data_IF_933906021309
#
_entry.id   IF_933906021309
#
_cell.length_a   1.000
_cell.length_b   1.000
_cell.length_c   1.000
_cell.angle_alpha   90.00
_cell.angle_beta   90.00
_cell.angle_gamma   90.00
#
_symmetry.space_group_name_H-M   'P 1'
#
loop_
_entity.id
_entity.type
_entity.pdbx_description
1 polymer ?
#
# COMPACT_ATOMS: atom_id res chain seq x y z
N UNK A 1 -16.68 39.51 8.74
CA UNK A 1 -16.04 38.56 9.52
C UNK A 1 -14.47 39.05 9.58
N UNK A 2 -13.85 39.06 10.78
CA UNK A 2 -12.31 39.07 11.05
C UNK A 2 -11.92 38.15 10.27
N UNK A 3 -10.93 37.93 9.30
CA UNK A 3 -10.36 36.96 9.43
C UNK A 3 -8.74 35.86 10.42
N UNK A 4 -9.53 35.45 10.30
CA UNK A 4 -8.84 33.74 11.23
C UNK A 4 -7.59 33.60 10.67
N UNK A 5 -6.63 34.27 11.48
CA UNK A 5 -5.29 34.14 10.58
C UNK A 5 -4.37 32.55 11.37
N UNK A 6 -3.96 32.02 10.46
CA UNK A 6 -3.13 30.77 11.14
C UNK A 6 -2.72 30.60 12.13
N UNK A 7 -2.13 31.22 12.72
CA UNK A 7 -1.68 31.38 14.58
C UNK A 7 -2.31 31.23 15.70
N UNK A 8 -3.77 32.00 14.85
CA UNK A 8 -5.04 31.50 15.95
C UNK A 8 -5.52 30.78 16.24
N UNK A 9 -4.95 29.52 15.45
CA UNK A 9 -5.54 28.31 15.44
C UNK A 9 -5.05 27.42 17.01
N UNK A 10 -5.45 26.41 17.43
CA UNK A 10 -4.92 25.21 18.45
C UNK A 10 -3.41 25.11 17.87
N UNK A 11 -3.02 24.69 18.60
CA UNK A 11 -1.67 24.32 18.48
C UNK A 11 -1.52 22.71 17.25
N UNK A 12 -2.68 22.13 17.94
CA UNK A 12 -2.80 20.48 17.32
C UNK A 12 -3.77 20.53 15.80
N UNK A 13 -4.25 21.28 15.46
CA UNK A 13 -4.77 22.24 14.16
C UNK A 13 -3.47 22.86 13.60
N UNK A 14 -2.50 23.38 14.16
CA UNK A 14 -1.57 23.76 13.32
C UNK A 14 -0.68 22.63 12.60
N UNK A 15 -0.31 21.90 13.80
CA UNK A 15 0.33 20.58 13.23
C UNK A 15 -0.34 19.89 12.33
N UNK A 16 -1.48 19.49 12.43
CA UNK A 16 -2.39 18.91 11.12
C UNK A 16 -1.87 19.13 10.03
N UNK A 17 -2.29 20.77 9.94
CA UNK A 17 -1.67 21.17 8.74
C UNK A 17 -0.66 21.17 8.02
N UNK A 18 0.51 21.26 9.15
CA UNK A 18 2.06 21.46 8.80
C UNK A 18 2.41 19.89 8.45
N UNK A 19 1.58 18.86 8.93
CA UNK A 19 2.05 17.91 8.51
C UNK A 19 1.43 17.26 7.21
N UNK A 20 0.42 18.07 6.38
CA UNK A 20 -0.05 17.60 5.31
C UNK A 20 0.93 18.36 4.28
N UNK A 21 1.88 19.41 4.60
CA UNK A 21 2.93 20.09 3.64
C UNK A 21 3.84 19.09 2.73
N UNK A 22 4.36 19.33 1.90
CA UNK A 22 5.48 18.96 1.31
C UNK A 22 6.56 19.36 2.28
N UNK A 23 7.55 18.05 2.02
CA UNK A 23 8.90 18.40 2.64
C UNK A 23 10.14 19.01 1.88
N UNK A 24 10.10 19.35 0.89
CA UNK A 24 10.82 20.81 0.76
C UNK A 24 10.15 21.95 1.24
N UNK A 25 8.93 21.85 1.46
CA UNK A 25 8.49 23.16 1.84
C UNK A 25 8.63 23.25 3.58
N UNK A 26 8.85 22.33 4.13
CA UNK A 26 8.81 21.74 5.62
C UNK A 26 10.41 22.23 5.85
N UNK A 27 10.98 22.23 4.82
CA UNK A 27 13.15 22.12 4.92
C UNK A 27 12.67 23.97 5.32
N UNK A 28 12.35 24.52 4.16
CA UNK A 28 12.39 25.87 3.83
C UNK A 28 11.43 26.52 4.90
N UNK A 29 9.92 26.07 5.60
CA UNK A 29 9.86 26.85 6.58
C UNK A 29 10.88 26.74 8.18
N UNK A 30 11.75 25.58 8.01
CA UNK A 30 12.48 25.23 9.40
C UNK A 30 13.60 26.48 9.13
N UNK A 31 13.90 26.69 8.14
CA UNK A 31 15.60 27.45 7.68
C UNK A 31 15.10 28.93 7.64
N UNK A 32 13.47 29.52 7.61
CA UNK A 32 13.25 31.01 7.28
C UNK A 32 13.66 31.25 8.53
N UNK A 33 14.48 32.41 8.91
CA UNK A 33 14.95 33.12 10.29
C UNK A 33 13.25 33.87 10.59
N UNK A 34 13.24 33.89 11.70
CA UNK A 34 11.88 34.32 12.48
C UNK A 34 10.48 33.96 12.39
N UNK A 35 10.79 32.77 12.11
CA UNK A 35 9.32 31.97 11.74
C UNK A 35 8.72 31.08 13.03
N UNK A 36 7.55 31.77 13.39
CA UNK A 36 6.89 30.92 14.34
C UNK A 36 6.60 29.17 14.03
N UNK A 37 6.58 29.49 13.19
CA UNK A 37 6.27 27.56 12.67
C UNK A 37 7.44 26.75 12.75
N UNK A 38 8.66 27.16 13.01
CA UNK A 38 9.81 26.58 12.78
C UNK A 38 9.70 25.19 13.59
N UNK A 39 8.62 25.37 14.72
CA UNK A 39 9.26 24.43 15.45
C UNK A 39 8.17 23.26 15.41
N UNK A 40 6.75 23.68 14.58
CA UNK A 40 6.01 22.34 13.74
C UNK A 40 6.44 22.16 12.71
N UNK A 41 7.20 22.73 11.68
CA UNK A 41 8.02 22.56 10.92
C UNK A 41 9.20 21.66 11.62
N UNK A 42 9.99 21.92 12.46
CA UNK A 42 10.56 21.10 12.83
C UNK A 42 10.47 18.97 13.38
N UNK A 43 9.49 19.23 14.10
CA UNK A 43 8.22 18.05 14.52
C UNK A 43 7.64 17.55 13.32
N UNK A 44 7.07 17.76 12.05
CA UNK A 44 6.99 17.42 11.14
C UNK A 44 8.16 16.79 10.62
N UNK A 45 9.20 18.00 10.02
CA UNK A 45 10.13 17.19 9.12
C UNK A 45 11.08 16.07 9.58
N UNK A 46 11.35 15.63 10.92
CA UNK A 46 12.12 15.05 11.83
C UNK A 46 11.37 13.81 12.52
N UNK A 47 10.01 13.99 12.22
CA UNK A 47 9.28 13.20 12.72
C UNK A 47 9.51 11.59 12.39
N UNK A 48 9.83 11.45 11.23
CA UNK A 48 10.55 10.36 10.45
C UNK A 48 12.00 10.61 10.81
N UNK A 49 12.68 9.22 10.82
CA UNK A 49 14.17 9.00 10.82
C UNK A 49 14.58 8.20 9.84
N UNK A 50 15.49 8.07 8.86
CA UNK A 50 15.72 6.94 8.80
C UNK A 50 17.50 7.18 8.77
N UNK A 51 18.43 5.73 9.15
CA UNK A 51 19.94 6.26 8.59
C UNK A 51 20.22 5.65 7.91
N UNK A 52 21.38 5.95 7.42
CA UNK A 52 21.80 5.35 6.11
C UNK A 52 23.39 6.00 6.09
N UNK A 53 24.19 4.76 5.92
CA UNK A 53 25.31 4.90 5.94
C UNK A 53 25.59 5.26 4.42
N UNK A 54 25.24 4.88 3.51
CA UNK A 54 25.56 5.88 2.12
C UNK A 54 24.13 6.30 1.44
N UNK A 55 24.18 7.74 1.06
CA UNK A 55 23.29 8.07 0.40
C UNK A 55 23.08 6.90 -1.12
N UNK A 56 22.17 6.23 -1.11
CA UNK A 56 22.26 5.03 -2.22
C UNK A 56 23.06 6.00 -3.35
N UNK A 57 24.35 5.65 -3.72
CA UNK A 57 24.76 5.50 -5.05
C UNK A 57 23.61 5.55 -6.32
N UNK A 58 22.18 5.53 -6.02
CA UNK A 58 20.78 5.31 -6.83
C UNK A 58 20.38 6.91 -6.89
N UNK A 59 20.98 7.86 -6.35
CA UNK A 59 20.90 9.13 -7.55
C UNK A 59 21.20 9.06 -8.82
N UNK A 60 22.08 7.78 -9.66
CA UNK A 60 21.97 7.54 -10.32
C UNK A 60 20.95 6.75 -10.84
N UNK A 61 19.83 6.62 -11.52
CA UNK A 61 18.58 5.46 -12.04
C UNK A 61 18.19 4.74 -11.03
N UNK A 62 17.51 5.31 -10.25
CA UNK A 62 15.90 4.46 -9.49
C UNK A 62 15.60 4.14 -11.79
N UNK A 63 15.42 2.96 -11.81
CA UNK A 63 15.23 2.93 -13.61
C UNK A 63 13.61 2.94 -12.90
N UNK A 64 12.92 4.13 -13.58
CA UNK A 64 11.31 4.61 -13.72
C UNK A 64 11.25 3.11 -13.87
N UNK A 65 10.37 2.67 -13.10
CA UNK A 65 9.55 1.30 -13.38
C UNK A 65 8.94 0.52 -12.31
N UNK A 66 10.27 0.13 -11.19
CA UNK A 66 9.84 0.03 -9.85
C UNK A 66 9.41 0.43 -9.07
N UNK A 67 7.58 -0.12 -8.95
CA UNK A 67 6.93 0.05 -8.11
C UNK A 67 7.21 0.16 -6.84
N UNK A 68 7.44 1.32 -6.54
CA UNK A 68 7.39 1.35 -4.74
C UNK A 68 6.87 0.85 -3.90
N UNK A 69 7.17 0.00 -2.86
CA UNK A 69 6.09 -0.58 -2.27
C UNK A 69 5.71 0.35 -1.10
N UNK A 70 4.43 0.84 -0.60
CA UNK A 70 4.05 1.87 0.43
C UNK A 70 4.69 1.47 1.45
N UNK A 71 5.49 0.63 1.79
CA UNK A 71 6.50 0.82 2.68
C UNK A 71 7.75 0.86 2.30
N UNK A 72 8.07 0.78 1.27
CA UNK A 72 9.78 1.28 0.62
C UNK A 72 9.64 2.74 1.10
N UNK A 73 10.66 2.77 1.52
CA UNK A 73 11.01 4.26 2.19
C UNK A 73 10.81 5.05 0.78
N UNK A 74 9.63 5.72 0.44
CA UNK A 74 10.32 6.97 -0.37
C UNK A 74 11.27 7.62 0.39
N UNK A 75 12.49 8.31 -0.20
CA UNK A 75 13.55 9.05 0.53
C UNK A 75 13.10 10.40 0.84
N UNK A 76 11.52 10.53 0.03
CA UNK A 76 11.07 12.10 0.59
C UNK A 76 10.36 11.73 1.37
N UNK A 77 10.03 10.87 2.28
CA UNK A 77 9.31 10.81 3.48
C UNK A 77 9.83 10.90 4.44
N UNK A 78 11.55 10.22 4.73
CA UNK A 78 12.76 10.22 6.01
C UNK A 78 13.25 11.38 5.83
N UNK A 79 13.56 11.85 7.02
CA UNK A 79 14.79 12.31 7.76
C UNK A 79 16.06 11.77 7.45
N UNK A 80 17.31 12.35 6.17
CA UNK A 80 18.02 11.02 6.26
C UNK A 80 19.15 11.47 6.94
N UNK A 81 19.91 10.33 8.12
CA UNK A 81 21.16 10.56 8.75
C UNK A 81 22.27 9.98 8.26
N UNK A 82 23.52 10.34 7.76
CA UNK A 82 24.26 9.66 6.97
C UNK A 82 24.97 8.78 8.07
N UNK A 83 24.89 8.54 8.84
CA UNK A 83 25.32 7.23 10.03
C UNK A 83 25.10 7.59 11.40
N UNK A 84 24.55 6.79 12.35
CA UNK A 84 24.18 6.30 13.68
C UNK A 84 24.96 7.45 14.16
N UNK A 85 26.59 7.95 14.50
CA UNK A 85 26.64 8.77 15.07
C UNK A 85 26.25 10.49 14.67
N UNK A 86 25.77 10.84 13.31
CA UNK A 86 25.18 11.85 13.00
C UNK A 86 23.65 11.71 13.72
N UNK A 87 23.02 10.53 14.15
CA UNK A 87 21.34 10.35 14.42
C UNK A 87 22.13 11.15 15.77
N UNK A 88 22.68 10.49 16.15
CA UNK A 88 23.25 10.60 18.12
C UNK A 88 23.85 11.88 18.34
N UNK A 89 24.48 12.29 17.32
CA UNK A 89 24.86 14.23 17.40
C UNK A 89 23.35 14.55 17.65
N UNK A 90 22.86 14.67 16.71
CA UNK A 90 21.19 14.97 16.40
C UNK A 90 19.99 15.30 17.71
N UNK A 91 20.38 13.41 18.14
CA UNK A 91 19.56 13.64 19.46
C UNK A 91 20.15 13.90 21.00
N UNK A 92 21.49 14.25 20.70
CA UNK A 92 21.85 14.40 22.16
C UNK A 92 21.71 16.30 22.09
N UNK A 93 21.94 16.89 20.83
CA UNK A 93 21.00 18.56 20.94
C UNK A 93 19.66 18.89 20.77
N UNK A 94 19.16 17.91 20.51
CA UNK A 94 17.46 17.91 21.41
C UNK A 94 17.23 16.73 21.93
N UNK A 95 17.20 16.66 23.46
CA UNK A 95 17.32 15.50 24.34
C UNK A 95 15.79 15.45 24.94
N UNK A 96 14.67 16.47 24.25
CA UNK A 96 13.54 15.86 24.67
C UNK A 96 12.88 15.35 23.49
N UNK A 97 13.28 15.48 22.06
CA UNK A 97 12.73 14.80 20.64
C UNK A 97 12.71 13.87 20.70
N UNK A 98 11.62 13.21 20.65
CA UNK A 98 11.00 12.20 19.98
C UNK A 98 10.33 11.79 18.78
N UNK A 99 11.25 10.96 17.89
CA UNK A 99 10.75 10.68 16.49
C UNK A 99 9.56 9.88 16.81
N UNK A 100 8.68 9.79 15.70
CA UNK A 100 7.53 8.88 15.58
C UNK A 100 7.90 7.82 14.84
N UNK A 101 8.54 7.50 14.19
CA UNK A 101 9.51 6.69 13.58
C UNK A 101 10.98 6.43 13.09
N UNK A 102 11.67 5.58 13.34
CA UNK A 102 12.88 5.37 12.77
C UNK A 102 13.49 4.27 12.20
N UNK A 103 13.79 4.60 10.91
CA UNK A 103 14.59 3.42 9.98
C UNK A 103 15.48 3.33 10.28
N UNK A 104 16.43 1.95 10.19
CA UNK A 104 17.77 1.50 10.16
C UNK A 104 18.16 0.52 9.30
N UNK A 105 19.14 1.18 8.18
CA UNK A 105 19.83 0.74 7.30
C UNK A 105 20.08 -0.81 7.61
N UNK A 106 20.58 -1.34 8.97
CA UNK A 106 21.01 -2.85 9.25
C UNK A 106 20.56 -3.01 11.06
N UNK A 107 20.82 -4.16 11.12
CA UNK A 107 19.81 -4.55 12.52
C UNK A 107 21.61 -4.23 13.44
N UNK A 108 22.99 -4.22 13.28
CA UNK A 108 23.90 -3.70 13.78
C UNK A 108 23.89 -2.38 14.57
N UNK A 109 23.11 -1.42 13.64
CA UNK A 109 22.84 0.04 14.15
C UNK A 109 21.86 0.22 15.23
N UNK A 110 20.63 -0.75 14.95
CA UNK A 110 19.84 -0.79 16.19
C UNK A 110 20.41 -1.19 17.39
N UNK A 111 20.93 -2.15 17.01
CA UNK A 111 21.19 -2.72 18.65
C UNK A 111 22.41 -1.87 19.00
N UNK A 112 23.21 -1.01 18.31
CA UNK A 112 24.36 -0.25 18.78
C UNK A 112 23.60 1.50 19.12
N UNK A 113 22.39 1.52 19.31
CA UNK A 113 21.58 2.02 19.57
C UNK A 113 20.82 1.90 20.47
N UNK A 114 20.38 0.69 20.89
CA UNK A 114 19.96 0.09 22.16
C UNK A 114 20.93 0.21 23.26
N UNK A 115 22.00 0.16 23.38
CA UNK A 115 22.92 0.15 24.06
C UNK A 115 23.42 1.43 24.71
N UNK A 116 22.68 2.44 23.86
CA UNK A 116 23.66 3.76 24.59
C UNK A 116 22.06 4.63 24.35
N UNK A 117 20.96 4.50 23.64
CA UNK A 117 19.67 5.33 24.04
C UNK A 117 18.25 4.65 23.85
N UNK A 118 18.16 3.41 24.42
CA UNK A 118 17.62 2.34 24.64
C UNK A 118 15.95 2.96 25.82
N UNK A 119 15.93 4.46 26.36
CA UNK A 119 15.29 5.12 26.52
C UNK A 119 14.63 5.76 25.71
N UNK A 120 15.46 5.91 24.56
CA UNK A 120 14.51 7.11 23.84
C UNK A 120 13.87 5.92 22.90
N UNK A 121 14.77 4.66 21.84
CA UNK A 121 14.03 3.97 21.14
C UNK A 121 12.55 3.15 22.16
N UNK A 122 12.35 3.04 23.26
CA UNK A 122 11.03 2.57 24.30
C UNK A 122 10.20 3.94 24.06
N UNK A 123 10.08 4.93 23.63
CA UNK A 123 9.18 6.21 23.55
C UNK A 123 8.79 6.19 22.08
N UNK A 124 10.03 5.88 20.88
CA UNK A 124 9.68 6.01 19.51
C UNK A 124 8.29 5.10 19.03
N UNK A 125 7.11 5.08 18.78
CA UNK A 125 5.80 4.73 18.32
C UNK A 125 6.26 3.71 17.06
N UNK A 126 7.66 3.95 16.52
CA UNK A 126 7.95 2.61 15.35
C UNK A 126 9.27 2.45 14.92
N UNK A 127 10.00 1.18 15.10
CA UNK A 127 11.06 1.23 14.61
C UNK A 127 11.13 0.43 13.41
N UNK A 128 11.81 0.27 12.16
CA UNK A 128 11.98 0.21 10.98
C UNK A 128 13.64 -0.78 10.73
N UNK A 129 13.47 -1.63 9.99
CA UNK A 129 14.83 -2.31 10.15
C UNK A 129 14.86 -2.40 8.09
N UNK A 130 15.74 -1.81 7.31
CA UNK A 130 15.92 -1.49 6.26
C UNK A 130 17.24 -1.91 6.00
N UNK A 131 17.27 -3.28 5.72
CA UNK A 131 18.67 -4.10 5.39
C UNK A 131 18.90 -3.84 3.79
N UNK A 132 19.82 -3.15 3.39
CA UNK A 132 19.87 -3.30 2.07
C UNK A 132 21.05 -4.78 1.34
N UNK A 133 20.32 -6.04 0.71
CA UNK A 133 21.28 -6.87 -0.02
C UNK A 133 22.72 -7.31 0.66
N UNK A 134 22.41 -8.34 2.07
CA UNK A 134 23.81 -9.23 2.12
C UNK A 134 24.33 -10.29 0.69
N UNK A 135 25.20 -9.52 -0.05
CA UNK A 135 26.05 -10.25 -1.07
C UNK A 135 27.01 -10.70 -0.25
N UNK A 136 27.05 -11.65 0.63
CA UNK A 136 27.66 -12.83 1.23
C UNK A 136 27.40 -14.32 0.79
N UNK A 137 28.51 -14.60 0.06
CA UNK A 137 28.43 -16.88 -0.39
C UNK A 137 28.09 -17.48 0.81
N UNK A 138 26.50 -17.64 0.40
CA UNK A 138 26.28 -18.73 1.08
C UNK A 138 26.83 -19.15 2.75
N UNK A 139 25.94 -19.01 3.58
CA UNK A 139 25.99 -19.07 5.04
C UNK A 139 24.47 -18.95 5.36
N UNK A 140 23.71 -19.94 6.42
CA UNK A 140 22.76 -19.71 6.75
C UNK A 140 22.25 -18.77 7.83
N UNK A 141 22.46 -17.72 7.92
CA UNK A 141 22.54 -16.72 8.79
C UNK A 141 21.57 -16.69 9.85
N UNK A 142 21.70 -16.57 11.03
CA UNK A 142 20.47 -16.89 11.97
C UNK A 142 20.38 -15.47 12.48
N UNK A 143 19.26 -15.61 12.34
CA UNK A 143 18.11 -14.17 12.65
C UNK A 143 17.81 -14.21 14.16
N UNK A 144 18.31 -13.63 15.12
CA UNK A 144 18.46 -13.56 16.95
C UNK A 144 17.46 -12.59 16.53
N UNK A 145 16.12 -13.33 17.10
CA UNK A 145 14.77 -12.54 17.39
C UNK A 145 15.07 -11.65 18.54
N UNK A 146 16.09 -12.16 19.35
CA UNK A 146 16.11 -12.01 20.65
C UNK A 146 16.19 -10.22 21.11
N UNK A 147 17.09 -9.67 20.33
CA UNK A 147 17.54 -8.31 19.79
C UNK A 147 16.51 -7.47 19.36
N UNK A 148 15.52 -7.71 18.40
CA UNK A 148 14.76 -7.21 18.26
C UNK A 148 13.60 -6.80 19.27
N UNK A 149 13.25 -8.43 19.78
CA UNK A 149 12.38 -8.73 20.56
C UNK A 149 12.63 -7.52 22.10
N UNK A 150 13.65 -7.37 22.28
CA UNK A 150 13.82 -5.98 23.62
C UNK A 150 12.98 -4.79 23.30
N UNK A 151 12.04 -4.61 22.40
CA UNK A 151 11.60 -3.30 22.21
C UNK A 151 10.03 -4.14 21.52
N UNK A 152 9.35 -2.87 22.43
CA UNK A 152 7.50 -3.19 22.24
C UNK A 152 6.84 -2.95 21.34
N UNK A 153 7.54 -2.54 20.10
CA UNK A 153 6.88 -1.71 19.16
C UNK A 153 6.92 -2.40 17.74
N UNK A 154 6.03 -2.03 16.61
CA UNK A 154 5.70 -2.53 15.79
C UNK A 154 7.02 -2.86 14.32
N UNK A 155 7.53 -4.23 14.85
CA UNK A 155 9.11 -3.80 13.99
C UNK A 155 8.51 -4.47 12.48
N UNK A 156 9.17 -3.39 11.30
CA UNK A 156 8.73 -3.81 9.93
C UNK A 156 10.15 -3.96 9.47
N UNK A 157 10.40 -5.01 8.79
CA UNK A 157 11.23 -5.28 8.27
C UNK A 157 11.27 -5.74 6.35
N UNK A 158 12.25 -4.56 5.58
CA UNK A 158 12.43 -4.77 4.28
C UNK A 158 13.46 -5.39 3.70
N UNK A 159 13.47 -6.31 2.80
CA UNK A 159 14.66 -6.70 2.21
C UNK A 159 15.96 -7.59 2.70
N UNK A 160 15.60 -9.26 2.82
CA UNK A 160 16.90 -10.23 2.75
C UNK A 160 16.22 -11.30 1.42
N UNK A 161 17.14 -10.67 0.44
CA UNK A 161 17.37 -11.90 -0.54
C UNK A 161 17.89 -13.36 0.49
N UNK A 162 17.32 -14.46 -0.83
CA UNK A 162 17.66 -15.74 -0.83
C UNK A 162 19.18 -15.70 0.31
N UNK A 163 18.59 -16.35 1.21
CA UNK A 163 19.01 -17.49 1.83
C UNK A 163 18.28 -17.55 3.32
N UNK A 164 17.87 -18.93 3.59
CA UNK A 164 16.69 -19.49 4.62
C UNK A 164 17.10 -18.68 6.24
N UNK A 165 16.77 -17.91 6.10
CA UNK A 165 16.80 -16.96 7.78
C UNK A 165 15.87 -17.94 8.39
N UNK A 166 16.88 -19.04 9.68
CA UNK A 166 16.14 -19.79 10.53
C UNK A 166 15.66 -19.13 11.62
N UNK A 167 14.60 -18.72 12.33
CA UNK A 167 14.46 -18.36 13.58
C UNK A 167 14.14 -19.59 13.85
N UNK A 168 15.27 -19.47 14.81
CA UNK A 168 15.73 -20.86 16.21
C UNK A 168 15.46 -20.29 17.74
N UNK A 169 13.94 -19.89 17.77
CA UNK A 169 13.70 -19.69 18.96
C UNK A 169 13.02 -20.44 20.29
N UNK A 170 14.48 -21.24 20.60
CA UNK A 170 14.30 -22.52 21.08
C UNK A 170 14.35 -21.88 22.84
N UNK A 171 15.04 -21.02 23.22
CA UNK A 171 15.46 -20.15 24.17
C UNK A 171 15.03 -18.79 24.39
N UNK A 172 13.61 -18.77 24.34
CA UNK A 172 13.70 -17.00 24.52
C UNK A 172 12.19 -16.20 24.89
N UNK A 173 12.18 -15.84 26.40
CA UNK A 173 11.01 -15.23 27.18
C UNK A 173 10.63 -13.99 26.12
N UNK A 174 9.86 -14.47 25.09
CA UNK A 174 9.02 -13.28 24.22
C UNK A 174 8.29 -12.33 24.83
N UNK A 175 7.87 -11.36 24.50
CA UNK A 175 7.61 -9.56 24.90
C UNK A 175 6.01 -10.35 24.46
N UNK A 176 4.77 -10.76 25.02
CA UNK A 176 3.79 -10.74 25.21
C UNK A 176 3.18 -9.61 24.49
N UNK A 177 3.38 -8.32 24.56
CA UNK A 177 2.72 -7.57 23.67
C UNK A 177 3.04 -6.87 22.65
N UNK A 178 3.88 -7.65 21.64
CA UNK A 178 3.62 -7.73 19.91
C UNK A 178 2.55 -7.84 19.45
N UNK A 179 1.91 -6.38 18.45
CA UNK A 179 0.88 -6.76 18.04
C UNK A 179 0.84 -6.84 16.65
N UNK A 180 1.80 -6.17 16.17
CA UNK A 180 2.12 -6.31 14.60
C UNK A 180 3.82 -6.62 14.09
N UNK A 181 3.83 -7.92 13.32
CA UNK A 181 5.62 -8.43 12.61
C UNK A 181 5.39 -8.68 11.42
N UNK A 182 6.19 -8.52 10.34
CA UNK A 182 6.27 -8.73 9.47
C UNK A 182 8.12 -8.80 9.09
N UNK A 183 8.18 -10.44 8.65
CA UNK A 183 9.12 -10.89 8.50
C UNK A 183 8.92 -11.87 7.35
N UNK A 184 9.32 -10.97 6.33
CA UNK A 184 9.27 -11.74 4.48
C UNK A 184 9.87 -12.58 4.01
N UNK A 185 11.45 -12.77 4.65
CA UNK A 185 11.81 -13.80 3.93
C UNK A 185 12.50 -14.83 4.76
N UNK A 186 11.98 -14.79 6.49
CA UNK A 186 12.38 -15.73 6.97
C UNK A 186 11.25 -16.49 7.41
N UNK A 187 11.64 -17.88 7.57
CA UNK A 187 11.78 -19.08 8.14
C UNK A 187 11.19 -19.68 9.82
N UNK A 188 10.25 -19.75 9.89
CA UNK A 188 9.89 -20.34 11.73
C UNK A 188 9.85 -21.52 11.88
N UNK A 189 11.25 -22.21 12.15
CA UNK A 189 10.94 -23.66 12.49
C UNK A 189 9.94 -24.18 13.45
N UNK A 190 9.75 -23.86 14.71
CA UNK A 190 8.42 -24.04 15.29
C UNK A 190 7.55 -23.25 15.66
N UNK A 191 6.65 -23.03 14.54
CA UNK A 191 5.31 -22.34 14.68
C UNK A 191 4.85 -22.24 16.08
N UNK A 192 4.25 -23.72 16.37
CA UNK A 192 3.60 -23.68 17.72
C UNK A 192 3.97 -22.99 18.98
N UNK A 193 5.46 -23.28 19.04
CA UNK A 193 5.91 -22.64 20.08
C UNK A 193 6.39 -20.95 20.00
N UNK A 194 6.43 -21.02 18.49
CA UNK A 194 7.01 -19.29 17.79
C UNK A 194 5.18 -18.67 18.40
N UNK A 195 4.12 -18.78 18.07
CA UNK A 195 3.57 -18.04 17.63
C UNK A 195 2.41 -18.23 19.00
N UNK A 196 2.67 -19.52 19.88
CA UNK A 196 1.97 -19.35 21.41
C UNK A 196 2.30 -18.62 22.37
N UNK A 197 3.55 -17.78 22.03
CA UNK A 197 4.36 -16.69 22.70
C UNK A 197 3.57 -15.25 22.45
N UNK A 198 2.67 -15.25 21.20
CA UNK A 198 2.38 -13.96 20.45
C UNK A 198 1.20 -13.51 20.69
N UNK A 199 0.79 -13.97 22.23
CA UNK A 199 -0.69 -13.98 22.17
C UNK A 199 -1.50 -12.70 21.87
N UNK A 200 -0.57 -11.28 21.65
CA UNK A 200 -1.60 -9.92 21.35
C UNK A 200 -1.40 -9.49 19.44
N UNK A 201 -0.48 -10.90 19.05
CA UNK A 201 -0.22 -10.31 17.74
C UNK A 201 -1.67 -10.13 16.85
N UNK A 202 -2.37 -9.14 16.32
CA UNK A 202 -3.21 -8.65 15.64
C UNK A 202 -2.92 -8.75 13.77
N UNK A 203 -1.70 -8.53 13.73
CA UNK A 203 -0.73 -8.40 12.07
C UNK A 203 0.16 -9.18 11.79
N UNK A 204 0.21 -10.20 10.80
CA UNK A 204 1.41 -10.68 10.54
C UNK A 204 1.74 -11.21 8.96
N UNK A 205 2.79 -10.63 8.52
CA UNK A 205 2.70 -10.59 7.10
C UNK A 205 4.71 -11.77 7.09
N UNK A 206 4.32 -12.42 6.06
CA UNK A 206 5.81 -13.40 5.79
C UNK A 206 5.46 -13.89 4.65
N UNK A 207 6.60 -14.17 3.59
CA UNK A 207 6.78 -15.45 2.55
C UNK A 207 6.20 -16.40 2.72
N UNK A 208 6.47 -17.21 4.37
CA UNK A 208 6.07 -18.52 4.44
C UNK A 208 4.86 -18.43 4.84
N UNK A 209 4.03 -17.42 5.32
CA UNK A 209 2.66 -17.71 5.86
C UNK A 209 2.23 -18.79 5.44
N UNK A 210 1.98 -19.25 4.05
CA UNK A 210 1.30 -19.95 3.67
C UNK A 210 1.61 -21.85 4.12
N UNK A 211 2.56 -22.20 4.61
CA UNK A 211 3.50 -23.42 5.27
C UNK A 211 3.13 -23.48 6.54
N UNK A 212 2.34 -22.26 7.27
CA UNK A 212 2.03 -22.23 8.97
C UNK A 212 0.43 -23.10 8.68
N UNK A 213 0.43 -24.00 9.61
CA UNK A 213 -1.11 -23.94 9.84
C UNK A 213 -2.06 -23.31 10.37
N UNK A 214 -3.14 -23.11 9.87
CA UNK A 214 -4.00 -22.16 10.50
C UNK A 214 -4.31 -22.33 12.43
N UNK A 215 -4.06 -23.51 12.60
CA UNK A 215 -4.15 -24.04 13.97
C UNK A 215 -2.99 -23.19 15.26
N UNK A 216 -2.00 -23.07 14.50
CA UNK A 216 -0.63 -22.53 15.00
C UNK A 216 -0.68 -21.41 15.54
N UNK A 217 -1.26 -20.23 14.21
CA UNK A 217 -1.36 -19.25 14.45
C UNK A 217 -2.33 -18.43 15.74
N UNK A 218 -1.74 -17.15 15.93
CA UNK A 218 -2.86 -16.58 17.34
C UNK A 218 -4.05 -16.26 16.74
N UNK A 219 -4.61 -16.20 17.98
CA UNK A 219 -6.45 -16.14 18.23
C UNK A 219 -6.76 -14.57 18.03
N UNK A 220 -5.75 -14.00 18.15
CA UNK A 220 -5.92 -12.54 18.17
C UNK A 220 -5.45 -12.04 16.60
N UNK A 221 -5.00 -12.61 15.72
CA UNK A 221 -4.83 -11.98 14.36
C UNK A 221 -6.02 -11.83 13.64
N UNK A 222 -5.95 -10.19 13.29
CA UNK A 222 -6.89 -9.97 12.40
C UNK A 222 -6.34 -9.41 11.06
N UNK A 223 -5.03 -9.40 10.65
CA UNK A 223 -4.84 -8.90 9.56
C UNK A 223 -3.72 -9.89 8.75
N UNK A 224 -3.78 -10.18 7.91
CA UNK A 224 -2.94 -10.91 7.45
C UNK A 224 -2.00 -10.20 5.71
N UNK A 225 -1.02 -10.34 5.64
CA UNK A 225 -0.20 -9.94 4.48
C UNK A 225 0.85 -11.13 3.99
N UNK A 226 0.58 -11.52 2.81
CA UNK A 226 0.96 -12.76 1.97
C UNK A 226 1.77 -12.02 1.19
N UNK A 227 3.25 -12.69 1.06
CA UNK A 227 4.03 -12.11 0.17
C UNK A 227 4.17 -13.13 -1.58
N UNK A 228 4.61 -12.49 -2.52
CA UNK A 228 4.01 -13.12 -3.93
C UNK A 228 5.62 -14.47 -4.13
N UNK A 229 6.47 -14.07 -3.63
CA UNK A 229 7.90 -15.42 -3.99
C UNK A 229 7.15 -16.86 -3.40
N UNK A 230 6.56 -16.75 -2.22
CA UNK A 230 5.66 -17.87 -1.97
C UNK A 230 4.46 -18.16 -2.77
N UNK A 231 3.70 -17.59 -3.72
CA UNK A 231 2.40 -17.59 -4.23
C UNK A 231 3.25 -18.39 -5.61
N UNK A 232 4.20 -18.24 -6.49
CA UNK A 232 4.22 -18.79 -7.43
C UNK A 232 4.79 -20.09 -7.90
N UNK A 233 4.91 -20.73 -6.51
CA UNK A 233 5.16 -22.21 -6.53
C UNK A 233 3.71 -22.75 -6.17
N UNK A 234 2.74 -22.33 -6.15
CA UNK A 234 1.57 -23.15 -5.52
C UNK A 234 1.08 -23.60 -6.62
N UNK A 235 0.78 -25.00 -6.79
CA UNK A 235 0.20 -26.00 -8.26
C UNK A 235 -1.39 -25.67 -7.85
N UNK A 236 -1.74 -25.51 -6.57
CA UNK A 236 -3.15 -25.18 -6.71
C UNK A 236 -3.01 -25.36 -4.67
N UNK A 237 -3.63 -24.69 -4.23
CA UNK A 237 -3.72 -24.86 -2.61
C UNK A 237 -4.85 -24.25 -2.52
N UNK A 238 -6.23 -24.61 -1.99
CA UNK A 238 -7.39 -24.39 -1.34
C UNK A 238 -6.15 -23.55 0.07
N UNK A 239 -6.08 -22.52 -0.10
CA UNK A 239 -5.29 -21.93 1.04
C UNK A 239 -6.57 -21.23 2.17
N UNK A 240 -6.56 -22.02 3.58
CA UNK A 240 -7.42 -21.40 4.52
C UNK A 240 -6.60 -20.33 6.15
N UNK A 241 -7.54 -19.25 5.62
CA UNK A 241 -7.28 -18.19 6.79
C UNK A 241 -8.09 -18.55 7.71
N UNK A 242 -7.28 -18.43 9.28
CA UNK A 242 -8.16 -18.01 10.15
C UNK A 242 -9.35 -17.42 10.49
N UNK A 243 -10.45 -18.06 11.19
CA UNK A 243 -11.78 -17.55 11.18
C UNK A 243 -11.68 -16.29 11.79
N UNK A 244 -10.80 -15.54 12.66
CA UNK A 244 -10.47 -14.40 13.13
C UNK A 244 -10.06 -13.12 11.74
N UNK A 245 -9.56 -13.68 10.93
CA UNK A 245 -8.73 -12.65 9.78
C UNK A 245 -9.88 -12.00 9.11
N UNK A 246 -9.90 -10.64 9.39
CA UNK A 246 -11.00 -9.63 9.06
C UNK A 246 -10.52 -8.95 7.47
N UNK A 247 -8.95 -8.68 7.61
CA UNK A 247 -7.87 -8.17 6.63
C UNK A 247 -6.91 -9.24 5.63
N UNK A 248 -7.57 -9.30 4.47
CA UNK A 248 -6.25 -9.98 3.71
C UNK A 248 -5.39 -9.04 2.64
N UNK A 249 -4.25 -9.09 2.70
CA UNK A 249 -3.58 -8.71 1.68
C UNK A 249 -2.26 -9.33 1.00
N UNK A 250 -2.48 -9.33 -0.36
CA UNK A 250 -1.70 -10.44 -1.10
C UNK A 250 -0.64 -9.21 -2.00
N UNK A 251 0.70 -9.19 -1.72
CA UNK A 251 1.77 -8.47 -2.17
C UNK A 251 2.29 -9.14 -3.32
N UNK A 252 2.29 -8.85 -4.71
CA UNK A 252 2.90 -9.88 -5.95
C UNK A 252 4.04 -8.59 -6.41
N UNK A 253 5.48 -9.12 -6.37
CA UNK A 253 6.20 -8.60 -7.41
C UNK A 253 6.23 -9.63 -8.53
N UNK A 254 5.50 -10.39 -8.94
CA UNK A 254 5.73 -11.24 -9.92
C UNK A 254 4.63 -11.36 -10.51
N UNK A 255 4.58 -11.86 -12.28
CA UNK A 255 3.25 -12.31 -12.85
C UNK A 255 2.84 -13.63 -11.74
N UNK A 256 1.46 -13.32 -11.54
CA UNK A 256 0.28 -14.50 -10.76
C UNK A 256 -0.27 -15.46 -12.06
N UNK A 257 0.53 -15.77 -12.57
CA UNK A 257 0.19 -17.22 -13.40
C UNK A 257 -0.78 -18.07 -13.06
N UNK A 258 -0.73 -18.46 -11.98
CA UNK A 258 -1.33 -19.05 -10.82
C UNK A 258 -2.82 -18.57 -9.90
N UNK A 259 -3.95 -19.07 -9.98
CA UNK A 259 -4.96 -18.98 -9.32
C UNK A 259 -5.13 -18.75 -8.09
N UNK A 260 -5.35 -18.04 -7.00
CA UNK A 260 -5.13 -17.90 -5.93
C UNK A 260 -7.08 -18.64 -5.75
N UNK A 261 -6.81 -19.42 -5.52
CA UNK A 261 -8.18 -20.23 -4.86
C UNK A 261 -8.14 -20.26 -2.98
N UNK A 262 -9.04 -19.18 -2.41
CA UNK A 262 -8.58 -18.79 -1.20
C UNK A 262 -10.46 -19.79 -0.85
N UNK A 263 -10.12 -20.41 0.37
CA UNK A 263 -11.83 -20.80 0.71
C UNK A 263 -11.80 -19.69 1.19
N UNK A 264 -12.79 -19.26 1.05
CA UNK A 264 -13.65 -17.61 2.51
C UNK A 264 -13.59 -17.90 3.29
N UNK A 265 -12.97 -17.30 4.28
CA UNK A 265 -13.06 -17.25 5.61
C UNK A 265 -14.23 -16.65 6.23
N UNK A 266 -15.11 -16.77 6.52
CA UNK A 266 -16.79 -16.09 7.51
C UNK A 266 -16.33 -14.65 7.55
N UNK A 267 -15.36 -14.48 8.17
CA UNK A 267 -14.80 -13.42 8.85
C UNK A 267 -14.20 -12.20 8.23
N UNK A 268 -13.54 -12.87 6.68
CA UNK A 268 -12.81 -12.05 5.89
C UNK A 268 -13.62 -10.98 5.25
N UNK A 269 -13.46 -9.65 5.85
CA UNK A 269 -14.53 -8.25 4.94
C UNK A 269 -13.53 -7.70 4.31
N UNK A 270 -12.34 -8.04 4.11
CA UNK A 270 -11.42 -6.69 3.01
C UNK A 270 -10.39 -7.38 2.68
N UNK A 271 -10.23 -7.80 1.26
CA UNK A 271 -9.10 -7.98 0.49
C UNK A 271 -8.31 -7.41 -0.30
N UNK A 272 -7.06 -6.83 0.05
CA UNK A 272 -6.27 -6.06 -0.95
C UNK A 272 -4.68 -6.33 -1.74
N UNK A 273 -5.08 -6.68 -3.07
CA UNK A 273 -4.33 -7.02 -4.25
C UNK A 273 -3.35 -5.91 -4.61
N UNK A 274 -1.99 -6.33 -4.07
CA UNK A 274 -1.00 -5.23 -4.95
C UNK A 274 -0.18 -5.25 -5.18
N UNK A 275 0.35 -4.49 -6.75
CA UNK A 275 1.16 -4.97 -7.77
C UNK A 275 0.95 -6.00 -7.82
N UNK A 276 2.12 -6.95 -8.89
CA UNK A 276 1.58 -8.21 -9.53
C UNK A 276 1.13 -8.16 -11.11
N UNK A 277 0.87 -8.86 -11.63
CA UNK A 277 0.21 -9.63 -12.93
C UNK A 277 -0.78 -10.62 -13.26
N UNK A 278 -1.77 -10.06 -13.08
CA UNK A 278 -3.17 -11.10 -13.05
C UNK A 278 -4.20 -11.38 -14.47
N UNK A 279 -3.65 -12.47 -15.12
CA UNK A 279 -3.94 -12.83 -16.31
C UNK A 279 -5.36 -12.98 -16.59
N UNK A 280 -6.10 -13.86 -15.27
CA UNK A 280 -7.43 -14.20 -15.35
C UNK A 280 -7.83 -13.86 -13.87
N UNK A 281 -8.63 -13.31 -13.82
CA UNK A 281 -9.11 -12.37 -12.76
C UNK A 281 -10.95 -13.43 -12.86
N UNK A 282 -11.27 -14.43 -13.02
CA UNK A 282 -12.78 -14.57 -13.32
C UNK A 282 -12.20 -16.20 -12.59
N UNK A 283 -11.11 -16.42 -12.40
CA UNK A 283 -11.37 -17.71 -10.93
C UNK A 283 -11.40 -17.48 -10.00
N UNK A 284 -11.22 -16.10 -9.31
CA UNK A 284 -10.89 -15.68 -8.31
C UNK A 284 -12.53 -15.70 -7.43
N UNK A 285 -12.99 -16.41 -6.42
CA UNK A 285 -13.84 -17.01 -5.64
C UNK A 285 -13.67 -15.65 -4.18
N UNK A 286 -14.54 -14.50 -3.74
CA UNK A 286 -14.58 -14.02 -2.60
C UNK A 286 -15.90 -14.08 -1.53
N UNK A 287 -15.86 -13.83 -0.94
CA UNK A 287 -16.45 -14.55 0.23
C UNK A 287 -17.64 -13.23 0.06
N UNK A 288 -19.16 -13.59 0.27
CA UNK A 288 -19.94 -13.07 -0.07
C UNK A 288 -20.37 -11.56 0.70
N UNK A 289 -19.61 -11.76 1.78
CA UNK A 289 -19.79 -10.66 3.15
C UNK A 289 -18.88 -9.82 2.81
N UNK A 290 -17.41 -9.71 1.98
CA UNK A 290 -16.68 -8.97 1.54
C UNK A 290 -17.29 -7.77 1.53
N UNK A 291 -16.39 -6.56 2.26
CA UNK A 291 -17.62 -5.35 1.89
C UNK A 291 -16.02 -4.26 1.73
N UNK A 292 -15.10 -4.67 0.96
CA UNK A 292 -13.93 -3.74 0.62
C UNK A 292 -12.84 -4.65 -0.45
N UNK A 293 -12.90 -4.28 -1.59
CA UNK A 293 -12.24 -5.01 -2.36
C UNK A 293 -11.23 -4.04 -3.25
N UNK A 294 -9.84 -4.19 -3.13
CA UNK A 294 -8.62 -2.82 -3.73
C UNK A 294 -7.89 -4.12 -4.32
N UNK A 295 -7.29 -3.42 -5.31
CA UNK A 295 -6.31 -3.73 -6.32
C UNK A 295 -5.33 -2.58 -6.56
N UNK A 296 -4.33 -2.38 -6.10
CA UNK A 296 -3.50 -1.58 -6.27
C UNK A 296 -1.54 -1.70 -6.83
N UNK A 297 -1.68 -0.95 -7.71
CA UNK A 297 -0.74 -0.83 -8.49
C UNK A 297 -0.31 -2.48 -9.65
N UNK A 298 -1.80 -2.85 -9.48
CA UNK A 298 -1.66 -4.03 -10.50
C UNK A 298 -1.75 -4.24 -12.00
N UNK A 299 -1.38 -4.89 -13.00
CA UNK A 299 -1.08 -5.45 -14.27
C UNK A 299 -2.83 -6.18 -14.49
N UNK A 300 -3.78 -6.11 -15.25
CA UNK A 300 -5.03 -6.83 -14.96
C UNK A 300 -5.07 -6.86 -16.83
N UNK A 301 -5.06 -8.60 -16.58
CA UNK A 301 -5.42 -8.60 -18.33
C UNK A 301 -7.33 -9.07 -18.47
N UNK A 302 -7.60 -9.34 -18.00
CA UNK A 302 -9.36 -9.41 -17.75
C UNK A 302 -9.83 -9.12 -16.38
N UNK A 303 -11.60 -9.06 -16.87
CA UNK A 303 -11.91 -7.91 -15.38
C UNK A 303 -12.27 -9.05 -14.64
N UNK A 304 -12.21 -8.39 -13.31
CA UNK A 304 -13.49 -9.63 -12.63
C UNK A 304 -14.80 -9.58 -13.32
N UNK A 305 -15.57 -10.56 -13.23
CA UNK A 305 -17.34 -11.13 -13.93
C UNK A 305 -17.58 -10.65 -12.33
N UNK A 306 -18.38 -10.21 -12.06
CA UNK A 306 -19.36 -9.95 -11.29
C UNK A 306 -20.84 -10.22 -11.17
N UNK A 307 -20.94 -11.30 -12.20
CA UNK A 307 -22.06 -11.52 -12.69
C UNK A 307 -22.25 -13.20 -12.39
N UNK A 308 -21.17 -14.09 -12.38
CA UNK A 308 -21.13 -15.71 -12.30
C UNK A 308 -20.49 -16.19 -11.23
N UNK A 309 -19.42 -15.94 -10.94
CA UNK A 309 -18.61 -15.86 -9.97
C UNK A 309 -18.46 -15.57 -8.70
N UNK A 310 -19.19 -14.74 -8.50
CA UNK A 310 -19.39 -13.79 -6.75
C UNK A 310 -20.43 -13.13 -7.09
N UNK A 311 -21.34 -13.64 -5.79
CA UNK A 311 -22.09 -12.86 -5.58
C UNK A 311 -22.08 -11.95 -4.58
N UNK A 312 -21.48 -10.70 -4.70
CA UNK A 312 -21.41 -9.60 -3.83
C UNK A 312 -22.51 -8.69 -3.25
N UNK A 313 -22.75 -9.11 -2.35
CA UNK A 313 -24.01 -8.45 -2.44
C UNK A 313 -23.62 -7.54 -0.51
N UNK A 314 -22.57 -7.62 -0.29
CA UNK A 314 -21.88 -6.40 0.51
C UNK A 314 -21.27 -5.54 0.24
N UNK A 315 -20.37 -5.94 -1.07
CA UNK A 315 -19.40 -4.97 -1.34
C UNK A 315 -19.85 -3.45 -1.92
N UNK A 316 -18.89 -2.65 -0.78
CA UNK A 316 -19.24 -1.49 -0.65
C UNK A 316 -18.75 -0.47 -0.99
N UNK A 317 -17.30 -0.76 -1.13
CA UNK A 317 -15.93 -0.37 -1.75
C UNK A 317 -15.61 -1.12 -2.48
N UNK A 318 -14.82 -0.60 -4.18
CA UNK A 318 -14.24 -1.53 -5.21
C UNK A 318 -13.17 -0.35 -5.39
N UNK A 319 -11.89 -0.47 -5.00
CA UNK A 319 -10.65 -0.02 -5.44
C UNK A 319 -9.70 -0.90 -6.43
N UNK A 320 -9.37 -0.11 -7.74
CA UNK A 320 -8.94 -0.30 -9.01
C UNK A 320 -7.89 0.45 -9.55
N UNK A 321 -7.01 0.11 -8.96
CA UNK A 321 -5.74 1.02 -9.39
C UNK A 321 -4.24 0.11 -10.59
N UNK A 322 -3.52 0.74 -11.55
CA UNK A 322 -2.91 0.21 -11.91
C UNK A 322 -2.41 -0.15 -13.59
N UNK A 323 -2.34 -0.84 -14.24
CA UNK A 323 -2.08 -1.00 -15.61
C UNK A 323 -3.11 -2.00 -16.13
N UNK A 324 -4.20 -1.32 -17.49
CA UNK A 324 -5.01 -1.81 -17.45
C UNK A 324 -4.71 -1.98 -19.59
N UNK A 325 -5.08 -3.05 -19.99
CA UNK A 325 -4.94 -3.36 -21.58
C UNK A 325 -6.70 -2.74 -22.00
N UNK A 326 -6.49 -3.13 -23.23
CA UNK A 326 -7.79 -2.61 -23.79
C UNK A 326 -9.21 -3.68 -23.60
N UNK A 327 -9.08 -4.87 -23.59
CA UNK A 327 -9.65 -5.70 -22.93
C UNK A 327 -10.52 -5.41 -21.59
N UNK A 328 -9.15 -5.34 -20.58
CA UNK A 328 -9.98 -5.13 -18.98
C UNK A 328 -10.96 -3.91 -19.71
N UNK A 329 -10.23 -2.71 -20.40
CA UNK A 329 -11.25 -1.48 -20.05
C UNK A 329 -13.00 -1.89 -20.90
N UNK A 330 -12.87 -2.84 -21.97
CA UNK A 330 -13.99 -3.67 -22.73
C UNK A 330 -14.68 -4.25 -21.29
N UNK A 331 -14.04 -5.20 -20.78
CA UNK A 331 -14.81 -5.33 -19.49
C UNK A 331 -15.12 -4.59 -18.83
N UNK A 332 -14.66 -4.11 -17.72
CA UNK A 332 -14.94 -2.88 -16.83
C UNK A 332 -16.09 -1.92 -17.41
N UNK A 333 -16.28 -1.84 -18.51
CA UNK A 333 -17.32 -0.73 -18.94
C UNK A 333 -18.21 -1.48 -19.38
N UNK A 334 -18.53 -2.71 -19.49
CA UNK A 334 -19.63 -3.76 -20.19
C UNK A 334 -19.95 -4.30 -18.96
N UNK A 335 -19.62 -4.26 -17.33
CA UNK A 335 -19.64 -5.04 -16.56
C UNK A 335 -20.94 -4.74 -15.81
N UNK A 336 -22.00 -5.71 -15.01
CA UNK A 336 -22.76 -5.07 -14.05
C UNK A 336 -21.66 -4.95 -12.95
N UNK A 337 -21.82 -3.32 -12.35
CA UNK A 337 -21.51 -3.51 -11.32
C UNK A 337 -22.18 -3.90 -9.72
N UNK A 338 -21.88 -4.27 -8.67
CA UNK A 338 -22.68 -4.68 -7.73
C UNK A 338 -23.61 -3.96 -7.19
N UNK A 339 -24.66 -3.79 -6.63
CA UNK A 339 -25.79 -2.85 -6.63
C UNK A 339 -25.60 -2.33 -4.87
N UNK A 340 -24.15 -3.00 -4.36
CA UNK A 340 -24.23 -2.46 -2.91
C UNK A 340 -23.04 -1.25 -2.60
N UNK A 341 -22.46 -1.08 -3.82
CA UNK A 341 -21.35 -0.10 -4.43
C UNK A 341 -21.72 1.67 -3.53
N UNK A 342 -21.31 1.94 -3.21
CA UNK A 342 -21.31 2.66 -2.09
C UNK A 342 -19.47 3.80 -2.49
N UNK A 343 -18.88 3.21 -3.03
CA UNK A 343 -17.15 3.51 -3.72
C UNK A 343 -17.00 2.87 -4.29
N UNK A 344 -16.75 4.19 -5.44
CA UNK A 344 -15.81 3.13 -6.70
C UNK A 344 -15.04 4.09 -7.31
N UNK A 345 -13.57 3.61 -7.42
CA UNK A 345 -12.57 4.04 -7.44
C UNK A 345 -11.56 3.33 -9.12
N UNK A 346 -12.01 3.96 -10.25
CA UNK A 346 -10.70 2.94 -11.48
C UNK A 346 -9.94 4.23 -11.77
N UNK A 347 -8.31 3.47 -11.58
CA UNK A 347 -7.48 4.06 -11.99
C UNK A 347 -6.53 3.60 -13.10
N UNK A 348 -6.71 4.04 -14.22
CA UNK A 348 -5.52 3.12 -15.25
C UNK A 348 -4.39 4.56 -15.31
N UNK A 349 -3.03 3.99 -14.33
CA UNK A 349 -1.53 5.01 -14.84
C UNK A 349 -1.01 4.61 -16.57
N UNK A 350 0.04 5.21 -16.97
CA UNK A 350 0.76 5.44 -18.00
C UNK A 350 1.91 4.77 -17.27
N UNK A 351 2.24 2.89 -17.97
CA UNK A 351 3.30 2.73 -17.95
C UNK A 351 4.38 3.35 -17.86
N UNK A 352 5.28 3.48 -17.07
CA UNK A 352 6.15 4.84 -17.10
C UNK A 352 7.90 4.70 -17.83
N UNK A 353 7.74 2.89 -18.31
CA UNK A 353 8.60 2.45 -18.45
C UNK A 353 8.20 1.03 -18.90
N UNK A 354 8.73 0.73 -19.86
CA UNK A 354 9.48 -0.53 -20.36
C UNK A 354 9.60 -1.98 -18.97
N UNK A 355 9.05 -2.32 -18.25
CA UNK A 355 9.48 -3.03 -17.52
C UNK A 355 9.61 -4.84 -18.68
N UNK A 356 10.79 -5.18 -18.37
CA UNK A 356 11.41 -5.99 -19.65
C UNK A 356 9.94 -6.72 -20.03
N UNK A 357 10.25 -6.64 -21.54
CA UNK A 357 9.11 -7.75 -22.48
C UNK A 357 9.99 -8.76 -22.24
N UNK A 358 9.01 -9.54 -21.01
CA UNK A 358 8.98 -11.20 -21.70
C UNK A 358 8.05 -11.39 -22.56
N UNK A 359 8.86 -11.94 -23.73
CA UNK A 359 7.98 -12.34 -25.18
C UNK A 359 6.73 -12.70 -24.98
N UNK A 360 5.89 -12.57 -24.20
CA UNK A 360 3.90 -12.38 -23.86
C UNK A 360 3.76 -11.26 -24.90
N UNK A 361 3.61 -11.28 -26.02
CA UNK A 361 2.77 -10.26 -27.38
C UNK A 361 1.35 -9.96 -27.09
N UNK A 362 1.31 -10.01 -26.02
CA UNK A 362 0.41 -8.34 -25.40
C UNK A 362 0.33 -7.51 -25.11
N UNK A 363 0.16 -6.76 -25.71
CA UNK A 363 0.33 -5.25 -26.13
C UNK A 363 0.11 -4.65 -24.81
N UNK A 364 0.50 -4.02 -23.68
CA UNK A 364 0.11 -3.30 -22.78
C UNK A 364 0.56 -1.80 -23.59
N UNK A 365 -0.38 -1.48 -24.18
CA UNK A 365 -0.23 -0.14 -24.86
C UNK A 365 -0.83 0.51 -23.66
N UNK A 366 -0.70 1.25 -22.53
CA UNK A 366 -1.22 2.50 -22.26
C UNK A 366 -1.69 3.44 -23.68
N UNK A 367 -3.02 4.07 -24.07
CA UNK A 367 -3.35 4.56 -24.96
C UNK A 367 -2.06 5.89 -25.15
N UNK A 368 -0.84 5.47 -26.34
CA UNK A 368 -0.14 7.02 -26.57
C UNK A 368 -0.82 7.98 -27.71
N UNK A 369 -1.94 7.54 -28.03
CA UNK A 369 -3.05 7.82 -28.60
C UNK A 369 -4.22 8.08 -28.81
N UNK A 370 -5.52 8.98 -28.55
CA UNK A 370 -6.79 8.93 -28.76
C UNK A 370 -7.45 7.64 -29.17
N UNK A 371 -6.49 8.04 -30.43
CA UNK A 371 -7.25 6.53 -31.32
C UNK A 371 -6.84 5.08 -31.25
N UNK A 372 -6.43 5.29 -30.34
CA UNK A 372 -5.91 3.34 -29.37
C UNK A 372 -7.04 3.23 -28.95
N UNK A 373 -7.61 3.72 -28.35
CA UNK A 373 -8.58 3.21 -27.16
C UNK A 373 -10.35 3.99 -27.58
N UNK A 374 -9.95 5.01 -28.15
CA UNK A 374 -11.45 6.28 -28.85
C UNK A 374 -12.66 5.10 -28.81
N UNK A 375 -12.60 3.60 -28.96
CA UNK A 375 -13.52 3.36 -28.92
C UNK A 375 -14.67 3.11 -27.78
N UNK A 376 -14.55 3.58 -26.74
CA UNK A 376 -14.83 3.43 -25.36
C UNK A 376 -15.76 4.64 -24.88
N UNK A 377 -17.16 4.55 -24.39
CA UNK A 377 -17.83 5.34 -24.20
C UNK A 377 -18.63 5.24 -23.00
N UNK A 378 -18.37 6.22 -21.95
CA UNK A 378 -19.69 6.69 -21.42
C UNK A 378 -21.00 7.04 -21.18
N UNK A 379 -21.66 6.01 -21.70
CA UNK A 379 -23.53 6.32 -21.95
C UNK A 379 -24.40 5.52 -21.41
N UNK A 380 -25.59 4.88 -21.96
CA UNK A 380 -26.38 4.46 -21.41
C UNK A 380 -26.19 2.87 -20.81
N UNK A 381 -24.90 2.66 -21.45
CA UNK A 381 -24.85 1.36 -21.10
C UNK A 381 -24.21 0.96 -20.01
N UNK A 382 -23.01 1.94 -19.74
CA UNK A 382 -22.43 1.91 -18.46
C UNK A 382 -23.15 2.36 -16.96
N UNK A 383 -23.71 1.07 -16.57
CA UNK A 383 -24.79 1.57 -15.21
C UNK A 383 -24.25 1.77 -14.08
N UNK A 384 -24.15 2.62 -13.52
CA UNK A 384 -23.84 2.87 -12.22
C UNK A 384 -24.95 2.33 -11.04
N UNK A 385 -24.21 1.90 -9.95
CA UNK A 385 -25.01 1.28 -8.73
C UNK A 385 -26.12 2.62 -8.50
N UNK A 386 -27.43 2.58 -7.67
CA UNK A 386 -28.18 3.47 -7.59
C UNK A 386 -27.93 3.86 -5.86
N UNK A 387 -27.02 3.49 -5.35
CA UNK A 387 -26.49 3.60 -4.07
C UNK A 387 -24.70 4.16 -3.70
N UNK A 388 -24.50 4.18 -4.93
CA UNK A 388 -23.13 4.97 -5.69
C UNK A 388 -23.26 6.70 -4.48
N UNK A 389 -22.36 6.79 -3.52
CA UNK A 389 -22.08 8.20 -2.96
C UNK A 389 -20.83 8.73 -3.73
N UNK A 390 -19.66 7.84 -3.93
CA UNK A 390 -18.31 8.84 -4.73
C UNK A 390 -17.52 8.07 -5.71
N UNK A 391 -17.66 8.41 -6.95
CA UNK A 391 -16.81 7.98 -8.21
C UNK A 391 -15.80 8.51 -8.35
N UNK A 392 -14.27 8.18 -8.16
CA UNK A 392 -13.42 8.36 -8.91
C UNK A 392 -12.94 7.66 -10.27
N UNK A 393 -13.11 8.05 -11.47
CA UNK A 393 -12.30 7.45 -12.56
C UNK A 393 -11.11 8.46 -13.10
N UNK A 394 -10.05 7.36 -13.19
CA UNK A 394 -9.08 8.22 -14.29
C UNK A 394 -8.54 6.95 -15.11
N UNK A 395 -9.77 7.66 -16.25
CA UNK A 395 -9.55 6.76 -17.66
C UNK A 395 -9.04 7.35 -19.11
N UNK A 396 -7.72 7.65 -19.27
CA UNK A 396 -7.19 7.92 -20.71
C UNK A 396 -8.10 6.97 -21.86
N UNK A 397 -8.13 8.17 -22.85
CA UNK A 397 -8.82 7.44 -24.00
C UNK A 397 -10.44 7.12 -23.94
N UNK A 398 -11.37 7.47 -23.31
CA UNK A 398 -12.53 7.56 -22.61
C UNK A 398 -13.20 8.68 -23.06
N UNK A 399 -14.73 8.20 -23.86
CA UNK A 399 -15.61 9.59 -24.20
C UNK A 399 -16.59 9.58 -23.65
N UNK A 400 -17.05 10.78 -22.68
CA UNK A 400 -18.33 11.05 -22.33
C UNK A 400 -19.79 11.25 -23.37
N UNK A 401 -20.66 10.84 -23.16
CA UNK A 401 -21.73 10.76 -24.04
C UNK A 401 -22.99 11.71 -23.55
N UNK A 402 -23.64 12.25 -24.04
CA UNK A 402 -24.98 13.12 -23.07
C UNK A 402 -25.70 12.28 -22.75
N UNK A 403 -25.61 10.72 -23.14
CA UNK A 403 -26.79 9.91 -22.55
C UNK A 403 -26.18 9.44 -21.02
N UNK A 404 -24.83 9.50 -20.78
CA UNK A 404 -24.58 8.71 -19.50
C UNK A 404 -25.51 9.10 -17.86
N UNK A 405 -26.01 8.27 -17.39
CA UNK A 405 -26.93 8.86 -16.01
C UNK A 405 -25.99 8.54 -15.17
N UNK A 406 -26.07 9.57 -14.53
CA UNK A 406 -25.49 9.82 -13.08
C UNK A 406 -26.34 9.39 -11.85
N UNK A 407 -26.66 8.18 -10.72
CA UNK A 407 -27.30 8.53 -9.55
C UNK A 407 -27.30 9.56 -8.52
N UNK A 408 -28.78 9.90 -8.37
CA UNK A 408 -29.18 10.61 -7.68
C UNK A 408 -27.97 10.43 -5.93
N UNK A 409 -27.54 9.46 -5.60
CA UNK A 409 -27.00 9.26 -4.31
C UNK A 409 -25.39 9.61 -4.52
N UNK A 410 -25.12 10.37 -5.50
CA UNK A 410 -23.78 10.72 -6.08
C UNK A 410 -23.36 12.20 -5.09
N UNK A 411 -22.49 12.01 -4.01
CA UNK A 411 -22.06 13.10 -3.30
C UNK A 411 -20.48 13.95 -4.13
N UNK A 412 -19.95 12.75 -4.37
CA UNK A 412 -18.73 13.17 -4.98
C UNK A 412 -18.07 12.34 -6.68
N UNK A 413 -18.14 13.13 -7.63
CA UNK A 413 -17.74 12.99 -8.80
C UNK A 413 -16.00 13.45 -8.63
N UNK A 414 -14.83 12.42 -9.27
CA UNK A 414 -13.98 13.03 -9.69
C UNK A 414 -13.67 12.04 -11.26
N UNK A 415 -13.04 12.83 -12.39
CA UNK A 415 -13.03 12.36 -13.30
C UNK A 415 -11.53 12.91 -14.16
N UNK A 416 -10.69 12.05 -14.43
CA UNK A 416 -9.29 12.19 -15.12
C UNK A 416 -9.27 11.64 -16.56
N UNK A 417 -8.37 12.29 -17.04
CA UNK A 417 -7.53 12.04 -18.35
C UNK A 417 -8.72 12.00 -19.22
N UNK A 418 -10.28 12.36 -19.07
CA UNK A 418 -11.09 11.93 -20.10
C UNK A 418 -11.02 12.91 -21.71
N UNK A 419 -11.46 12.34 -23.09
CA UNK A 419 -11.61 13.04 -24.10
C UNK A 419 -12.87 13.46 -24.03
N UNK A 420 -13.58 14.75 -24.49
CA UNK A 420 -14.72 14.75 -25.48
C UNK A 420 -15.62 16.28 -24.58
N UNK A 421 -16.31 16.22 -25.55
CA UNK A 421 -17.59 17.54 -25.19
C UNK A 421 -18.40 16.86 -24.10
N UNK A 422 -18.34 17.96 -23.02
CA UNK A 422 -19.30 17.56 -21.39
C UNK A 422 -20.41 18.25 -21.39
N UNK A 423 -21.82 17.32 -21.64
CA UNK A 423 -23.22 18.34 -20.95
C UNK A 423 -23.74 17.82 -19.89
N UNK A 424 -23.73 18.44 -18.54
CA UNK A 424 -24.09 17.56 -17.47
C UNK A 424 -25.95 18.44 -17.55
N UNK A 425 -26.48 17.97 -17.28
CA UNK A 425 -27.99 18.52 -17.22
C UNK A 425 -27.74 19.97 -16.70
N UNK A 426 -27.08 20.30 -15.42
CA UNK A 426 -26.98 21.39 -14.72
C UNK A 426 -25.47 21.85 -15.18
N UNK A 427 -24.78 21.69 -16.05
CA UNK A 427 -23.07 21.95 -16.04
C UNK A 427 -22.79 21.89 -17.57
N UNK A 428 -23.36 23.12 -18.43
CA UNK A 428 -22.39 22.92 -19.56
C UNK A 428 -21.44 23.68 -19.99
N UNK A 429 -20.11 22.48 -19.88
CA UNK A 429 -19.20 22.91 -20.50
C UNK A 429 -19.42 22.76 -21.94
N UNK A 430 -19.50 23.30 -22.97
CA UNK A 430 -19.24 23.46 -24.32
C UNK A 430 -17.88 24.22 -24.64
N UNK A 431 -16.94 23.15 -24.90
CA UNK A 431 -15.40 23.18 -24.91
C UNK A 431 -14.78 22.09 -25.75
N UNK A 432 -14.24 22.09 -26.93
CA UNK A 432 -13.65 20.89 -27.75
C UNK A 432 -11.84 20.97 -27.16
N UNK A 433 -12.03 20.45 -25.51
CA UNK A 433 -10.09 20.22 -25.30
C UNK A 433 -10.47 18.51 -24.42
N UNK A 434 -8.82 18.28 -24.50
CA UNK A 434 -8.71 17.05 -23.46
C UNK A 434 -9.41 18.12 -22.19
N UNK A 435 -9.89 17.45 -21.62
CA UNK A 435 -10.14 17.59 -20.09
C UNK A 435 -9.16 16.81 -19.05
N UNK A 436 -8.39 17.37 -18.82
CA UNK A 436 -7.27 17.07 -17.78
C UNK A 436 -7.96 16.48 -16.39
N UNK A 437 -8.64 17.08 -16.08
CA UNK A 437 -9.37 16.90 -15.23
C UNK A 437 -11.01 17.55 -14.31
N UNK A 438 -11.96 16.56 -14.08
CA UNK A 438 -12.93 17.28 -13.67
C UNK A 438 -13.44 16.75 -12.37
N UNK A 439 -13.59 17.60 -11.04
CA UNK A 439 -13.84 17.56 -10.24
C UNK A 439 -15.21 18.14 -9.45
N UNK A 440 -16.18 17.25 -8.90
CA UNK A 440 -17.86 18.23 -8.78
C UNK A 440 -18.00 17.09 -7.51
N UNK A 441 -18.74 18.33 -6.85
CA UNK A 441 -19.16 17.75 -5.31
C UNK A 441 -20.69 18.29 -5.06
N UNK A 442 -21.23 17.14 -4.98
CA UNK A 442 -22.84 17.57 -4.91
C UNK A 442 -23.34 17.44 -3.64
N UNK A 443 -24.07 18.59 -3.09
CA UNK A 443 -24.64 19.12 -1.90
C UNK A 443 -25.41 18.44 -1.32
#
# INVERSE_FOLDING_TARGET
MKPVLLFDLPHEVIQVIINLLPRDILLELFHFNNNWVSSYAFLAYYGKISIQDQLPHRLQTIPVGETVSPFESRADEYAVFGNRSSLVNFLDSYPTFTPTEICFDNLDDLIAMHQTHDELLRKVKRIRICEETYVGEHNQHWFKMKQVQSYPYNISSQQYKNDTVLCQCDDLDFQTGIQHLEIPYAKVIDPIRFFAKLENLRSFSSNEFLNYKTECLPKSLNYVSILSSSVLHLQKYDFELPSQVTHLQVRSFLPLHTYLNMTPSDSLTQIEFKGGKFKDMGYFRFPEHLSTLTFRDCEIDSFLDFNTNNNFTCLSKLHISGYFGKLAYYSFFNTNLPQSLTDLCFRNYKRTSERGATNDSIVYRYPESFTEFGLFKLNESFKLPKSLRRLYLKCPGVIIEPGWNIPESLKSLELLDFTGTFKLPDLVIVQDYKIGHIKLEFT
#
